data_IF_917657269446
#
_entry.id   IF_917657269446
#
_cell.length_a   1.000
_cell.length_b   1.000
_cell.length_c   1.000
_cell.angle_alpha   90.00
_cell.angle_beta   90.00
_cell.angle_gamma   90.00
#
_symmetry.space_group_name_H-M   'P 1'
#
loop_
_entity.id
_entity.type
_entity.pdbx_description
1 polymer ?
#
# COMPACT_ATOMS: atom_id res chain seq x y z
N UNK A 1 0.33 -22.50 -23.57
CA UNK A 1 0.58 -21.14 -24.30
C UNK A 1 -1.36 -20.61 -23.83
N UNK A 2 -0.79 -19.05 -23.29
CA UNK A 2 -1.77 -17.64 -23.12
C UNK A 2 -1.49 -16.55 -24.14
N UNK A 3 -2.79 -16.48 -24.90
CA UNK A 3 -2.52 -15.34 -25.36
C UNK A 3 -3.47 -14.47 -25.16
N UNK A 4 -2.87 -13.12 -25.11
CA UNK A 4 -3.30 -11.50 -24.96
C UNK A 4 -3.45 -11.02 -25.54
N UNK A 5 -4.89 -10.80 -25.54
CA UNK A 5 -5.35 -9.22 -26.64
C UNK A 5 -5.00 -7.91 -25.94
N UNK A 6 -4.89 -7.55 -26.90
CA UNK A 6 -3.74 -6.04 -26.76
C UNK A 6 -4.88 -4.81 -27.36
N UNK A 7 -5.40 -3.65 -26.87
CA UNK A 7 -5.52 -3.43 -27.32
C UNK A 7 -4.70 -2.52 -28.98
N UNK A 8 -5.10 -1.38 -29.58
CA UNK A 8 -4.04 -0.90 -30.51
C UNK A 8 -2.58 -0.10 -29.65
N UNK A 9 -3.44 0.73 -29.68
CA UNK A 9 -2.93 1.50 -28.51
C UNK A 9 -1.54 1.16 -28.02
N UNK A 10 -1.77 0.24 -27.11
CA UNK A 10 -0.93 -0.45 -26.23
C UNK A 10 -0.26 -1.88 -27.15
N UNK A 11 -0.76 -2.00 -28.19
CA UNK A 11 0.40 -2.82 -28.94
C UNK A 11 1.25 -1.77 -29.76
N UNK A 12 1.08 -0.57 -30.30
CA UNK A 12 1.89 0.38 -30.52
C UNK A 12 2.90 0.88 -29.81
N UNK A 13 2.66 1.02 -28.38
CA UNK A 13 4.22 1.31 -27.58
C UNK A 13 4.50 0.16 -27.47
N UNK A 14 4.00 -1.17 -27.05
CA UNK A 14 4.78 -2.30 -27.07
C UNK A 14 5.95 -2.70 -28.26
N UNK A 15 5.56 -2.06 -29.19
CA UNK A 15 6.28 -2.47 -30.11
C UNK A 15 7.46 -1.45 -30.32
N UNK A 16 6.86 -0.37 -29.89
CA UNK A 16 7.94 0.96 -29.95
C UNK A 16 9.14 0.68 -28.77
N UNK A 17 8.72 0.17 -27.49
CA UNK A 17 9.96 -0.39 -26.93
C UNK A 17 10.34 -1.28 -27.51
N UNK A 18 9.57 -2.02 -27.98
CA UNK A 18 11.13 -3.24 -28.61
C UNK A 18 12.01 -2.61 -29.37
N UNK A 19 11.32 -1.61 -30.65
CA UNK A 19 12.59 -1.37 -31.28
C UNK A 19 13.92 -0.36 -30.26
N UNK A 20 12.78 0.16 -29.31
CA UNK A 20 14.38 1.37 -28.72
C UNK A 20 15.17 0.08 -27.97
N UNK A 21 14.86 -0.56 -27.43
CA UNK A 21 15.30 -1.34 -26.00
C UNK A 21 16.08 -2.82 -27.03
N UNK A 22 15.74 -3.26 -28.39
CA UNK A 22 16.22 -4.41 -29.22
C UNK A 22 15.77 -5.51 -28.18
N UNK A 23 14.57 -5.85 -27.72
CA UNK A 23 13.86 -6.96 -26.57
C UNK A 23 12.44 -7.18 -27.23
N UNK A 24 12.48 -8.72 -27.35
CA UNK A 24 11.42 -9.27 -27.25
C UNK A 24 9.65 -8.88 -26.43
N UNK A 25 9.31 -8.85 -27.18
CA UNK A 25 8.02 -8.62 -26.40
C UNK A 25 8.03 -9.04 -25.02
N UNK A 26 8.25 -10.52 -25.16
CA UNK A 26 7.87 -11.53 -23.81
C UNK A 26 8.92 -11.20 -22.66
N UNK A 27 9.98 -10.48 -23.31
CA UNK A 27 10.78 -10.34 -21.74
C UNK A 27 10.49 -8.91 -21.60
N UNK A 28 9.84 -7.88 -22.18
CA UNK A 28 9.20 -6.62 -22.18
C UNK A 28 8.45 -6.86 -21.01
N UNK A 29 7.48 -7.58 -21.48
CA UNK A 29 5.94 -7.88 -19.89
C UNK A 29 6.37 -8.70 -19.25
N UNK A 30 7.41 -9.65 -19.13
CA UNK A 30 8.16 -9.95 -17.87
C UNK A 30 8.58 -8.97 -16.76
N UNK A 31 9.62 -8.18 -17.60
CA UNK A 31 9.83 -7.07 -16.74
C UNK A 31 8.72 -6.18 -15.97
N UNK A 32 7.75 -5.88 -17.00
CA UNK A 32 6.32 -4.75 -16.12
C UNK A 32 5.98 -5.72 -14.89
N UNK A 33 5.79 -7.21 -15.59
CA UNK A 33 4.96 -8.01 -14.26
C UNK A 33 6.10 -8.04 -12.94
N UNK A 34 6.96 -8.40 -12.99
CA UNK A 34 8.18 -7.90 -12.43
C UNK A 34 7.98 -6.66 -11.56
N UNK A 35 8.06 -6.07 -12.02
CA UNK A 35 8.11 -4.32 -11.74
C UNK A 35 6.88 -3.83 -10.93
N UNK A 36 5.57 -4.56 -11.71
CA UNK A 36 4.29 -4.52 -10.93
C UNK A 36 3.97 -5.36 -9.62
N UNK A 37 4.62 -6.13 -9.84
CA UNK A 37 4.50 -7.04 -8.30
C UNK A 37 5.72 -6.58 -7.56
N UNK A 38 6.43 -6.24 -7.68
CA UNK A 38 7.70 -5.54 -6.82
C UNK A 38 6.83 -4.47 -6.52
N UNK A 39 6.96 -3.83 -7.05
CA UNK A 39 6.28 -1.72 -6.91
C UNK A 39 5.22 -2.20 -5.65
N UNK A 40 3.98 -2.95 -6.14
CA UNK A 40 3.24 -3.64 -4.86
C UNK A 40 3.87 -4.31 -3.48
N UNK A 41 4.47 -4.75 -3.14
CA UNK A 41 5.35 -4.87 -2.15
C UNK A 41 5.89 -4.03 -1.22
N UNK A 42 6.43 -2.86 -2.42
CA UNK A 42 6.94 -2.07 -1.80
C UNK A 42 6.17 -0.74 -0.80
N UNK A 43 5.34 -0.79 -1.45
CA UNK A 43 3.79 0.42 -0.96
C UNK A 43 3.53 -0.51 0.52
N UNK A 44 3.47 -0.27 1.59
CA UNK A 44 2.84 -0.40 2.81
C UNK A 44 1.27 0.10 2.48
N UNK A 45 -0.02 -0.57 2.18
CA UNK A 45 -1.06 -0.55 1.87
C UNK A 45 -1.18 1.00 2.64
N UNK A 46 -1.97 2.22 2.08
CA UNK A 46 -1.87 3.56 1.56
C UNK A 46 -2.40 4.09 3.12
N UNK A 47 -1.22 3.68 4.35
CA UNK A 47 -1.99 4.00 5.90
C UNK A 47 -2.96 5.22 5.81
N UNK A 48 -3.77 5.46 6.15
CA UNK A 48 -4.88 6.47 5.96
C UNK A 48 -4.14 6.36 7.84
N UNK A 49 -4.58 7.68 8.31
CA UNK A 49 -4.22 8.61 9.54
C UNK A 49 -4.74 7.61 10.69
N UNK A 50 -6.08 7.42 10.36
CA UNK A 50 -7.30 6.16 11.07
C UNK A 50 -6.22 5.01 11.60
N UNK A 51 -5.47 4.05 10.66
CA UNK A 51 -4.56 3.34 11.09
C UNK A 51 -3.23 3.40 11.99
N UNK A 52 -3.15 4.59 12.05
CA UNK A 52 -2.00 5.03 13.66
C UNK A 52 -2.36 4.76 14.49
N UNK A 53 -3.89 5.16 15.18
CA UNK A 53 -4.79 4.74 16.00
C UNK A 53 -4.21 3.10 16.46
N UNK A 54 -4.01 2.30 15.54
CA UNK A 54 -4.00 0.87 16.21
C UNK A 54 -2.81 0.60 16.25
N UNK A 55 -1.74 1.35 15.51
CA UNK A 55 -0.22 1.20 15.85
C UNK A 55 0.31 1.64 17.11
N UNK A 56 -0.16 2.92 17.93
CA UNK A 56 -0.13 3.57 19.04
C UNK A 56 -0.07 2.80 20.57
N UNK A 57 1.05 2.62 21.30
CA UNK A 57 0.95 2.07 22.29
C UNK A 57 -0.41 2.20 23.25
N UNK A 58 -0.98 1.05 23.50
CA UNK A 58 -2.63 1.35 24.56
C UNK A 58 -1.52 1.77 25.90
N UNK A 59 -1.81 3.19 26.15
CA UNK A 59 -1.54 3.62 27.59
C UNK A 59 -2.37 3.58 28.68
N UNK A 60 -2.00 2.61 29.43
CA UNK A 60 -2.92 1.99 30.79
C UNK A 60 -3.76 3.33 31.14
N UNK A 61 -2.78 4.67 31.31
CA UNK A 61 -3.50 5.49 32.37
C UNK A 61 -4.52 6.06 31.46
N UNK A 62 -5.44 5.90 30.04
CA UNK A 62 -6.28 6.16 29.73
C UNK A 62 -7.48 4.92 29.32
N UNK A 63 -7.02 3.80 29.98
CA UNK A 63 -8.06 2.67 29.61
C UNK A 63 -9.00 2.47 30.62
N UNK A 64 -10.14 2.93 29.91
CA UNK A 64 -11.50 2.81 31.28
C UNK A 64 -12.29 3.83 31.02
N UNK A 65 -13.05 4.10 31.49
CA UNK A 65 -14.47 4.65 31.23
C UNK A 65 -14.20 6.39 31.46
N UNK A 66 -13.95 7.56 30.82
CA UNK A 66 -13.44 8.64 31.29
C UNK A 66 -13.50 9.44 32.18
N UNK A 67 -15.38 9.14 32.53
CA UNK A 67 -16.09 9.87 33.97
C UNK A 67 -15.47 9.07 35.09
N UNK A 68 -14.91 7.90 35.30
CA UNK A 68 -14.37 7.14 36.22
C UNK A 68 -12.78 7.89 36.38
N UNK A 69 -12.21 8.01 35.63
CA UNK A 69 -10.97 8.51 35.42
C UNK A 69 -10.72 9.78 35.75
N UNK A 70 -12.08 10.79 35.64
CA UNK A 70 -12.07 12.34 36.33
C UNK A 70 -12.59 12.44 37.25
N UNK A 71 -13.56 11.14 38.27
CA UNK A 71 -13.67 11.36 39.53
C UNK A 71 -12.65 11.26 40.30
N UNK A 72 -11.86 9.93 39.70
CA UNK A 72 -10.59 9.82 41.02
C UNK A 72 -9.59 10.92 41.22
N UNK A 73 -9.46 11.86 39.81
CA UNK A 73 -8.74 12.79 39.60
C UNK A 73 -9.03 14.47 40.28
N UNK A 74 -10.40 14.01 41.02
CA UNK A 74 -11.22 15.16 41.76
C UNK A 74 -10.61 14.79 42.87
N UNK A 75 -10.95 13.12 43.05
CA UNK A 75 -11.48 12.84 45.16
C UNK A 75 -9.92 12.81 45.29
N UNK A 76 -8.67 12.76 44.72
CA UNK A 76 -7.39 13.05 44.81
C UNK A 76 -6.57 14.50 45.79
N UNK A 77 -7.66 15.56 45.75
CA UNK A 77 -7.54 16.56 45.92
C UNK A 77 -8.18 17.00 47.55
N UNK A 78 -8.62 15.78 47.94
CA UNK A 78 -9.61 15.80 49.23
C UNK A 78 -8.87 15.03 50.49
#
# INVERSE_FOLDING_TARGET
>A
MMTLELDDDTARLLHQLMEREHTGAVQLIRQALADYLGAKQTEPPPELMADIISTLPKLPSFAGDPLTIQQAMRDEWR
#
